data_IF_483083869208
#
_entry.id   IF_483083869208
#
_cell.length_a   1.000
_cell.length_b   1.000
_cell.length_c   1.000
_cell.angle_alpha   90.00
_cell.angle_beta   90.00
_cell.angle_gamma   90.00
#
_symmetry.space_group_name_H-M   'P 1'
#
loop_
_entity.id
_entity.type
_entity.pdbx_description
1 polymer ?
#
# COMPACT_ATOMS: atom_id res chain seq x y z
N UNK A 1 -17.48 17.36 16.83
CA UNK A 1 -17.80 16.19 15.97
C UNK A 1 -16.69 14.59 15.07
N UNK A 2 -17.44 13.94 14.96
CA UNK A 2 -16.82 12.75 15.05
C UNK A 2 -15.86 12.24 13.95
N UNK A 3 -15.21 11.73 13.16
CA UNK A 3 -14.38 11.61 12.51
C UNK A 3 -15.38 10.60 11.21
N UNK A 4 -15.00 10.47 10.19
CA UNK A 4 -15.83 9.65 9.22
C UNK A 4 -15.08 8.37 8.95
N UNK A 5 -15.85 7.50 8.85
CA UNK A 5 -14.43 6.24 8.51
C UNK A 5 -13.47 6.03 8.16
N UNK A 6 -12.92 6.85 6.44
CA UNK A 6 -11.89 6.95 5.90
C UNK A 6 -10.72 7.60 7.33
N UNK A 7 -11.23 8.70 7.84
CA UNK A 7 -10.41 9.40 9.02
C UNK A 7 -10.08 8.58 9.84
N UNK A 8 -10.55 7.26 10.28
CA UNK A 8 -10.92 6.46 11.53
C UNK A 8 -9.98 5.35 11.02
N UNK A 9 -9.78 4.68 9.60
CA UNK A 9 -8.97 4.18 9.19
C UNK A 9 -7.72 4.42 8.73
N UNK A 10 -7.55 5.68 8.04
CA UNK A 10 -6.23 6.57 8.05
C UNK A 10 -5.63 6.67 9.45
N UNK A 11 -6.42 7.25 10.22
CA UNK A 11 -5.87 7.34 12.12
C UNK A 11 -5.05 5.90 12.84
N UNK A 12 -5.52 4.52 12.18
CA UNK A 12 -5.21 3.75 13.02
C UNK A 12 -3.89 2.83 12.16
N UNK A 13 -3.90 3.64 11.07
CA UNK A 13 -2.71 3.36 10.24
C UNK A 13 -1.71 4.11 9.76
N UNK A 14 -1.62 5.69 10.53
CA UNK A 14 -0.58 6.23 10.39
C UNK A 14 0.48 6.01 10.97
N UNK A 15 1.87 6.15 10.43
CA UNK A 15 3.13 6.15 10.53
C UNK A 15 3.45 7.44 11.26
N UNK A 16 3.65 8.18 10.24
CA UNK A 16 4.54 9.53 10.12
C UNK A 16 3.52 10.23 9.68
N UNK A 17 3.72 11.79 10.03
CA UNK A 17 2.97 13.12 10.05
C UNK A 17 1.43 13.37 10.51
N UNK A 18 0.70 14.37 9.75
CA UNK A 18 -0.46 14.61 10.55
C UNK A 18 -1.87 14.50 9.33
N UNK A 19 -2.60 13.88 10.12
CA UNK A 19 -3.80 13.90 8.96
C UNK A 19 -4.56 15.50 8.59
N UNK A 20 -4.12 16.28 7.46
CA UNK A 20 -4.55 17.51 7.76
C UNK A 20 -4.15 17.80 5.74
N UNK A 21 -5.26 18.36 5.59
CA UNK A 21 -5.83 17.95 3.79
C UNK A 21 -4.55 19.07 3.47
N UNK A 22 -3.96 18.60 2.23
CA UNK A 22 -2.75 18.78 1.12
C UNK A 22 -1.17 18.77 2.35
N UNK A 23 -1.47 18.11 3.21
CA UNK A 23 -0.30 17.45 3.69
C UNK A 23 0.21 15.55 3.33
N UNK A 24 1.49 15.33 3.39
CA UNK A 24 1.93 13.78 3.45
C UNK A 24 1.76 13.24 4.50
N UNK A 25 1.46 12.26 4.84
CA UNK A 25 1.28 11.48 5.39
C UNK A 25 1.96 9.58 4.92
N UNK A 26 2.91 9.12 6.12
CA UNK A 26 3.26 8.12 5.93
C UNK A 26 1.81 6.80 6.93
N UNK A 27 1.65 5.92 6.07
CA UNK A 27 0.65 4.90 6.26
C UNK A 27 1.04 3.92 6.18
N UNK A 28 0.92 2.62 7.23
CA UNK A 28 1.00 1.47 6.85
C UNK A 28 0.15 0.21 5.95
N UNK A 29 0.85 -0.08 4.76
CA UNK A 29 0.05 -1.02 3.88
C UNK A 29 0.24 -2.36 4.54
N UNK A 30 -1.05 -2.74 4.66
CA UNK A 30 -1.22 -4.10 5.40
C UNK A 30 -1.19 -5.10 4.55
N UNK A 31 -1.93 -4.31 3.00
CA UNK A 31 -2.08 -5.86 2.21
C UNK A 31 -1.82 -5.10 0.35
N UNK A 32 -0.96 -5.34 -0.32
CA UNK A 32 -1.10 -5.46 -1.87
C UNK A 32 -1.83 -6.12 -2.78
N UNK A 33 -2.04 -6.28 -3.51
CA UNK A 33 -3.11 -6.70 -4.78
C UNK A 33 -1.87 -6.09 -6.27
N UNK A 34 -1.98 -7.10 -6.89
CA UNK A 34 -1.09 -7.07 -8.22
C UNK A 34 -2.16 -8.12 -9.23
N UNK A 35 -2.30 -7.03 -10.56
CA UNK A 35 -3.11 -8.36 -11.45
C UNK A 35 -1.82 -8.32 -12.59
N UNK A 36 -1.90 -9.48 -13.09
CA UNK A 36 -1.02 -9.68 -14.46
C UNK A 36 -0.68 -8.84 -15.15
N UNK A 37 -1.53 -7.94 -15.99
CA UNK A 37 -1.18 -6.61 -16.91
C UNK A 37 -0.25 -5.75 -15.87
N UNK A 38 -0.02 -5.57 -14.53
CA UNK A 38 0.68 -4.77 -14.27
C UNK A 38 1.57 -4.92 -12.88
N UNK A 39 1.80 -6.62 -12.59
CA UNK A 39 2.17 -6.98 -11.95
C UNK A 39 3.63 -7.03 -12.03
N UNK A 40 4.37 -6.88 -13.47
CA UNK A 40 5.21 -7.78 -14.13
C UNK A 40 6.25 -6.12 -13.74
N UNK A 41 5.54 -4.95 -14.36
CA UNK A 41 6.80 -3.83 -13.77
C UNK A 41 6.59 -3.83 -12.35
N UNK A 42 5.67 -4.03 -11.45
CA UNK A 42 5.91 -3.76 -9.57
C UNK A 42 6.84 -4.70 -9.72
N UNK A 43 6.71 -5.59 -10.24
CA UNK A 43 8.16 -6.96 -9.59
C UNK A 43 9.45 -6.67 -10.02
N UNK A 44 9.33 -6.35 -11.05
CA UNK A 44 10.49 -5.81 -11.54
C UNK A 44 11.41 -4.42 -10.77
N UNK A 45 10.73 -3.33 -10.63
CA UNK A 45 10.87 -2.21 -9.75
C UNK A 45 11.27 -3.10 -8.51
N UNK A 46 10.67 -3.71 -7.74
CA UNK A 46 10.94 -4.77 -6.51
C UNK A 46 12.51 -5.01 -6.77
N UNK A 47 12.78 -5.84 -7.54
CA UNK A 47 13.56 -6.24 -7.94
C UNK A 47 14.92 -5.25 -8.12
N UNK A 48 14.99 -4.14 -8.97
CA UNK A 48 15.87 -3.34 -9.12
C UNK A 48 15.77 -2.56 -7.53
N UNK A 49 15.18 -2.63 -6.52
CA UNK A 49 15.27 -1.66 -5.44
C UNK A 49 15.85 -2.43 -4.81
N UNK A 50 16.36 -4.07 -4.81
CA UNK A 50 17.31 -4.83 -4.19
C UNK A 50 16.63 -5.19 -2.78
N UNK A 51 15.28 -5.23 -2.49
CA UNK A 51 14.49 -5.92 -1.40
C UNK A 51 14.36 -7.20 -1.46
N UNK A 52 14.32 -8.51 -0.60
CA UNK A 52 14.37 -9.72 -0.89
C UNK A 52 13.17 -9.74 -0.43
N UNK A 53 12.58 -9.28 0.42
CA UNK A 53 10.97 -9.45 0.36
C UNK A 53 9.91 -8.31 0.91
N UNK A 54 9.00 -8.48 0.33
CA UNK A 54 7.35 -7.27 0.57
C UNK A 54 7.60 -7.55 2.23
N UNK A 55 7.10 -6.31 2.97
CA UNK A 55 7.29 -5.88 4.20
C UNK A 55 5.64 -5.87 4.48
N UNK A 56 4.42 -5.94 3.46
CA UNK A 56 2.58 -6.15 3.88
C UNK A 56 2.50 -7.51 4.89
N UNK A 57 1.83 -7.68 5.59
CA UNK A 57 0.99 -9.07 5.75
C UNK A 57 0.76 -10.15 4.81
N UNK A 58 0.08 -9.39 3.64
CA UNK A 58 0.17 -10.72 2.77
C UNK A 58 0.18 -9.42 1.40
N UNK A 59 0.63 -9.96 0.00
CA UNK A 59 0.44 -9.79 -1.04
C UNK A 59 0.36 -11.14 -1.85
N UNK A 60 -1.19 -10.51 -2.97
CA UNK A 60 -1.30 -11.51 -4.02
C UNK A 60 -1.21 -10.93 -5.04
N UNK A 61 -1.13 -12.21 -6.16
CA UNK A 61 -0.79 -11.86 -7.51
C UNK A 61 -2.18 -12.39 -8.06
N UNK A 62 -3.50 -11.51 -8.88
CA UNK A 62 -4.21 -12.18 -9.69
C UNK A 62 -3.72 -12.41 -11.50
N UNK A 63 -3.77 -13.36 -11.49
CA UNK A 63 -3.86 -13.73 -12.63
C UNK A 63 -4.69 -14.51 -13.57
N UNK A 64 -5.80 -13.65 -14.52
CA UNK A 64 -6.99 -13.35 -14.59
C UNK A 64 -7.12 -12.61 -16.01
N UNK A 65 -6.46 -11.59 -16.31
CA UNK A 65 -6.59 -11.01 -17.62
C UNK A 65 -6.04 -11.93 -19.00
N UNK A 66 -5.47 -12.58 -18.74
CA UNK A 66 -4.64 -13.65 -20.13
C UNK A 66 -6.18 -14.36 -20.62
#
# INVERSE_FOLDING_TARGET
>A
MGHNLVYKILKSHLVEGKIESGKEIGIKIDRTLTQDSTGTMAYLQLEAMEIDKVKTKKSVAFIDHN
#
